data_IF_479452694593
#
_entry.id   IF_479452694593
#
_cell.length_a   1.000
_cell.length_b   1.000
_cell.length_c   1.000
_cell.angle_alpha   90.00
_cell.angle_beta   90.00
_cell.angle_gamma   90.00
#
_symmetry.space_group_name_H-M   'P 1'
#
loop_
_entity.id
_entity.type
_entity.pdbx_description
1 polymer ?
#
# COMPACT_ATOMS: atom_id res chain seq x y z
N UNK A 1 -19.63 35.33 6.75
CA UNK A 1 -19.54 34.72 5.43
C UNK A 1 -18.22 33.47 6.03
N UNK A 2 -18.33 32.15 6.04
CA UNK A 2 -17.81 31.74 6.65
C UNK A 2 -16.30 31.47 5.73
N UNK A 3 -14.86 32.19 5.87
CA UNK A 3 -14.04 32.11 4.82
C UNK A 3 -13.49 30.43 5.10
N UNK A 4 -14.41 30.08 3.77
CA UNK A 4 -13.76 28.08 3.43
C UNK A 4 -12.38 28.61 2.55
N UNK A 5 -11.93 27.35 2.42
CA UNK A 5 -10.74 26.80 1.58
C UNK A 5 -11.33 26.81 0.32
N UNK A 6 -10.75 27.38 -0.64
CA UNK A 6 -11.35 27.37 -2.24
C UNK A 6 -10.42 26.44 -3.38
N UNK A 7 -10.71 26.18 -3.99
CA UNK A 7 -10.29 25.37 -5.08
C UNK A 7 -8.70 25.30 -5.18
N UNK A 8 -8.61 27.01 -5.92
CA UNK A 8 -7.41 27.23 -6.19
C UNK A 8 -6.25 27.12 -4.76
N UNK A 9 -6.42 27.17 -3.79
CA UNK A 9 -5.64 26.64 -2.69
C UNK A 9 -5.45 25.47 -2.86
N UNK A 10 -6.12 24.27 -2.83
CA UNK A 10 -5.61 23.00 -2.92
C UNK A 10 -5.17 22.84 -4.20
N UNK A 11 -5.22 23.36 -5.14
CA UNK A 11 -4.32 23.11 -6.39
C UNK A 11 -3.16 24.09 -5.92
N UNK A 12 -3.12 24.79 -5.60
CA UNK A 12 -1.61 25.52 -5.08
C UNK A 12 -0.59 24.20 -4.05
N UNK A 13 -1.36 23.77 -2.97
CA UNK A 13 -1.14 22.46 -2.48
C UNK A 13 -0.41 21.59 -3.10
N UNK A 14 -1.03 20.61 -4.04
CA UNK A 14 -0.93 19.53 -4.65
C UNK A 14 -0.52 19.77 -6.30
N UNK A 15 -0.83 20.51 -6.95
CA UNK A 15 -0.48 20.63 -8.46
C UNK A 15 -2.10 19.72 -9.48
N UNK A 16 -2.32 19.05 -8.68
CA UNK A 16 -3.89 18.13 -9.39
C UNK A 16 -5.17 19.25 -9.70
N UNK A 17 -5.73 19.23 -10.28
CA UNK A 17 -6.82 19.82 -10.45
C UNK A 17 -7.75 18.93 -10.01
N UNK A 18 -7.81 17.43 -10.36
CA UNK A 18 -8.90 16.66 -9.83
C UNK A 18 -8.45 16.28 -8.24
N UNK A 19 -7.98 17.08 -7.23
CA UNK A 19 -7.54 16.93 -5.80
C UNK A 19 -7.95 18.10 -5.48
N UNK A 20 -7.52 19.21 -6.05
CA UNK A 20 -8.56 20.39 -5.53
C UNK A 20 -9.66 20.59 -5.74
N UNK A 21 -10.79 20.07 -7.10
CA UNK A 21 -12.11 19.87 -7.00
C UNK A 21 -12.54 18.88 -5.85
N UNK A 22 -11.98 17.93 -5.57
CA UNK A 22 -12.65 17.08 -4.96
C UNK A 22 -12.12 17.42 -3.26
N UNK A 23 -11.28 18.21 -3.21
CA UNK A 23 -10.69 18.63 -1.84
C UNK A 23 -11.99 20.28 -1.36
N UNK A 24 -12.02 20.06 -2.39
CA UNK A 24 -13.45 21.55 -2.46
C UNK A 24 -14.48 21.70 -2.27
N UNK A 25 -15.05 20.26 -2.60
CA UNK A 25 -16.18 19.68 -2.73
C UNK A 25 -16.85 19.08 -1.36
N UNK A 26 -15.71 18.32 -0.49
CA UNK A 26 -15.54 17.97 0.97
C UNK A 26 -15.75 18.99 1.78
N UNK A 27 -14.83 20.29 1.92
CA UNK A 27 -14.96 21.25 2.44
C UNK A 27 -16.12 22.26 2.49
N UNK A 28 -16.13 23.10 4.13
CA UNK A 28 -15.13 23.00 4.98
C UNK A 28 -14.73 22.13 6.03
N UNK A 29 -13.66 22.18 6.22
CA UNK A 29 -13.15 20.90 7.14
C UNK A 29 -13.00 21.95 8.91
N UNK A 30 -13.41 21.11 9.92
CA UNK A 30 -13.28 21.30 10.96
C UNK A 30 -11.88 21.48 11.90
N UNK A 31 -11.37 21.09 11.81
CA UNK A 31 -9.34 20.96 11.58
C UNK A 31 -8.42 20.55 10.49
N UNK A 32 -7.16 20.66 11.24
CA UNK A 32 -6.25 20.13 10.06
C UNK A 32 -6.24 18.95 9.88
N UNK A 33 -5.99 18.03 10.89
CA UNK A 33 -6.24 16.84 11.22
C UNK A 33 -7.50 16.25 9.76
N UNK A 34 -8.36 16.55 10.10
CA UNK A 34 -10.00 15.91 9.20
C UNK A 34 -9.24 16.46 7.63
N UNK A 35 -8.56 17.77 7.56
CA UNK A 35 -8.64 17.91 5.62
C UNK A 35 -7.50 17.33 5.70
N UNK A 36 -6.54 16.86 6.29
CA UNK A 36 -5.39 15.68 5.97
C UNK A 36 -5.51 14.25 5.74
N UNK A 37 -6.45 13.84 6.45
CA UNK A 37 -7.35 12.44 6.30
C UNK A 37 -8.11 12.96 4.97
N UNK A 38 -9.11 13.89 5.02
CA UNK A 38 -9.54 13.88 3.38
C UNK A 38 -9.04 14.06 2.34
N UNK A 39 -7.55 14.21 2.30
CA UNK A 39 -6.50 15.07 1.35
C UNK A 39 -5.93 13.59 0.82
N UNK A 40 -5.42 12.75 1.78
CA UNK A 40 -5.14 11.06 1.61
C UNK A 40 -6.13 10.39 1.28
N UNK A 41 -7.26 10.38 1.72
CA UNK A 41 -8.66 9.52 1.34
C UNK A 41 -8.56 9.89 -0.14
N UNK A 42 -8.52 11.25 -0.30
CA UNK A 42 -8.76 11.31 -1.73
C UNK A 42 -7.54 11.62 -2.92
N UNK A 43 -6.40 11.89 -2.16
CA UNK A 43 -5.55 11.69 -3.39
C UNK A 43 -5.00 10.02 -3.57
N UNK A 44 -5.36 9.20 -2.84
CA UNK A 44 -5.22 7.54 -2.84
C UNK A 44 -6.34 6.92 -3.81
N UNK A 45 -7.77 7.21 -3.39
CA UNK A 45 -8.45 6.67 -3.82
C UNK A 45 -9.75 7.48 -4.78
N UNK A 46 -9.25 8.76 -4.93
CA UNK A 46 -10.34 9.44 -6.06
C UNK A 46 -9.43 9.69 -7.36
N UNK A 47 -8.34 10.00 -6.94
CA UNK A 47 -7.26 10.55 -7.75
C UNK A 47 -6.53 9.47 -8.85
N UNK A 48 -7.20 9.81 -9.96
CA UNK A 48 -5.97 9.20 -10.84
C UNK A 48 -5.35 8.77 -11.16
N UNK A 49 -4.21 8.16 -12.03
CA UNK A 49 -3.55 8.36 -13.08
C UNK A 49 -2.68 9.66 -13.42
N UNK A 50 -3.85 10.29 -14.03
CA UNK A 50 -4.14 11.36 -15.06
C UNK A 50 -3.70 12.47 -14.05
N UNK A 51 -4.40 12.40 -12.93
CA UNK A 51 -4.60 13.01 -11.83
C UNK A 51 -3.37 13.58 -10.54
N UNK A 52 -2.57 12.40 -10.76
CA UNK A 52 -0.89 12.24 -10.12
C UNK A 52 -0.15 13.09 -11.11
N UNK A 53 -0.02 12.20 -12.60
CA UNK A 53 1.10 13.03 -13.49
C UNK A 53 0.78 14.65 -13.41
N UNK A 54 -0.32 14.93 -13.39
CA UNK A 54 -0.84 16.43 -13.52
C UNK A 54 0.17 17.04 -12.06
N UNK A 55 0.16 16.78 -11.27
CA UNK A 55 0.87 16.54 -9.89
C UNK A 55 2.03 17.22 -9.91
N UNK A 56 2.44 15.87 -10.53
CA UNK A 56 4.30 15.59 -10.28
C UNK A 56 4.65 16.89 -12.00
N UNK A 57 4.05 17.15 -12.86
CA UNK A 57 4.34 18.11 -13.62
C UNK A 57 4.50 19.52 -12.96
N UNK A 58 3.66 19.18 -11.93
CA UNK A 58 3.61 21.13 -11.56
C UNK A 58 5.10 21.29 -10.76
N UNK A 59 5.26 19.87 -10.26
CA UNK A 59 6.67 20.19 -9.53
C UNK A 59 7.77 20.88 -10.15
N UNK A 60 8.76 21.30 -9.65
CA UNK A 60 9.91 21.82 -10.42
C UNK A 60 11.07 20.65 -10.68
N UNK A 61 12.37 20.50 -11.38
CA UNK A 61 12.87 19.28 -10.49
C UNK A 61 13.90 19.99 -10.09
N UNK A 62 14.21 19.51 -8.82
CA UNK A 62 15.13 19.08 -7.65
C UNK A 62 16.51 19.69 -8.44
N UNK A 63 17.12 20.84 -7.75
CA UNK A 63 18.38 21.20 -8.18
C UNK A 63 17.98 22.29 -9.36
N UNK A 64 16.87 22.82 -10.16
CA UNK A 64 16.64 23.53 -11.06
C UNK A 64 16.19 24.83 -10.28
N UNK A 65 16.54 25.90 -10.73
CA UNK A 65 16.47 27.44 -10.02
C UNK A 65 15.83 27.95 -10.89
N UNK A 66 15.62 27.55 -11.96
CA UNK A 66 14.96 28.25 -13.27
C UNK A 66 13.80 27.73 -14.00
N UNK A 67 13.09 26.74 -13.60
CA UNK A 67 12.29 26.22 -14.06
C UNK A 67 10.38 27.29 -13.90
N UNK A 68 10.06 27.64 -15.05
CA UNK A 68 8.65 28.51 -15.27
C UNK A 68 7.75 28.14 -15.22
N UNK A 69 7.65 26.39 -14.87
CA UNK A 69 6.59 25.52 -15.29
C UNK A 69 5.56 25.73 -14.07
N UNK A 70 5.62 26.31 -13.02
CA UNK A 70 4.63 26.37 -11.75
C UNK A 70 3.50 27.41 -11.96
N UNK A 71 2.18 27.00 -12.10
CA UNK A 71 1.03 27.05 -12.03
C UNK A 71 0.54 28.46 -11.14
N UNK A 72 1.53 28.47 -10.02
CA UNK A 72 0.68 29.97 -8.83
C UNK A 72 2.21 30.19 -8.18
N UNK A 73 2.37 31.27 -7.71
CA UNK A 73 3.80 32.30 -7.24
C UNK A 73 3.61 31.86 -5.70
N UNK A 74 2.33 31.44 -5.23
CA UNK A 74 2.59 30.75 -3.97
C UNK A 74 3.32 29.20 -3.86
N UNK A 75 3.04 28.62 -4.72
CA UNK A 75 3.90 27.27 -5.25
C UNK A 75 5.41 27.21 -5.62
N UNK A 76 5.33 28.41 -5.95
CA UNK A 76 6.59 28.81 -6.56
C UNK A 76 7.97 29.16 -4.44
N UNK A 77 7.07 29.71 -4.45
CA UNK A 77 7.71 30.44 -2.67
C UNK A 77 7.73 29.39 -1.97
N UNK A 78 6.77 28.05 -1.71
CA UNK A 78 6.95 26.47 -1.19
C UNK A 78 7.87 25.69 -1.44
N UNK A 79 7.89 25.37 -2.60
CA UNK A 79 8.91 24.51 -3.63
C UNK A 79 9.96 25.41 -2.90
N UNK A 80 10.32 27.14 -3.43
CA UNK A 80 11.95 27.33 -2.73
C UNK A 80 12.06 26.56 -1.31
N UNK A 81 11.46 26.89 -0.36
CA UNK A 81 11.47 26.80 1.21
C UNK A 81 11.53 25.48 1.53
N UNK A 82 11.11 24.33 0.36
CA UNK A 82 11.49 23.04 0.36
C UNK A 82 12.57 22.33 0.22
N UNK A 83 13.15 22.73 -0.69
CA UNK A 83 14.69 22.61 -1.41
C UNK A 83 15.78 23.81 -0.82
N UNK A 84 15.36 24.60 0.32
CA UNK A 84 16.39 25.41 0.95
C UNK A 84 17.74 24.64 1.27
N UNK A 85 17.41 23.54 2.28
CA UNK A 85 18.70 22.64 2.85
C UNK A 85 19.69 21.89 1.79
N UNK A 86 18.68 21.47 0.90
CA UNK A 86 19.34 20.75 -0.47
C UNK A 86 20.53 21.95 -1.14
N UNK A 87 19.68 23.32 -1.65
CA UNK A 87 20.29 24.46 -2.33
C UNK A 87 21.38 24.65 -1.32
N UNK A 88 21.76 24.97 0.31
CA UNK A 88 22.79 25.13 1.08
C UNK A 88 23.73 24.45 1.16
N UNK A 89 23.63 23.15 0.89
CA UNK A 89 24.24 22.52 0.71
C UNK A 89 24.60 21.25 -0.23
N UNK A 90 24.50 22.37 -1.31
CA UNK A 90 25.21 21.71 -2.66
C UNK A 90 26.68 22.03 -2.94
N UNK A 91 27.08 21.33 -3.53
CA UNK A 91 28.76 21.64 -4.47
C UNK A 91 28.25 21.58 -5.66
N UNK A 92 29.32 22.29 -6.75
CA UNK A 92 29.31 21.93 -8.27
C UNK A 92 29.55 20.66 -8.33
N UNK A 93 30.18 19.46 -8.09
CA UNK A 93 29.78 18.22 -8.53
C UNK A 93 28.78 17.82 -7.88
N UNK A 94 28.48 18.05 -6.82
CA UNK A 94 26.48 17.16 -6.41
C UNK A 94 25.73 17.57 -7.07
N UNK A 95 26.22 19.06 -7.55
CA UNK A 95 24.88 19.59 -8.21
C UNK A 95 24.24 18.93 -9.54
N UNK A 96 25.64 18.68 -10.43
CA UNK A 96 26.30 17.93 -11.70
C UNK A 96 25.73 16.56 -11.58
N UNK A 97 25.97 16.18 -10.40
CA UNK A 97 25.56 14.80 -10.17
C UNK A 97 23.97 14.43 -10.54
N UNK A 98 23.63 15.12 -9.62
CA UNK A 98 22.17 15.54 -9.26
C UNK A 98 21.54 15.67 -10.42
N UNK A 99 22.10 16.51 -11.55
CA UNK A 99 21.33 17.07 -12.67
C UNK A 99 21.24 15.62 -13.78
N UNK A 100 22.46 14.96 -14.09
CA UNK A 100 22.72 13.68 -14.83
C UNK A 100 21.70 12.64 -14.42
N UNK A 101 21.84 12.27 -13.09
CA UNK A 101 20.90 11.16 -12.44
C UNK A 101 19.40 11.62 -12.92
N UNK A 102 18.57 13.16 -12.55
CA UNK A 102 17.58 13.63 -12.68
C UNK A 102 16.95 13.06 -14.03
N UNK A 103 17.92 13.22 -15.37
CA UNK A 103 17.65 13.27 -16.50
C UNK A 103 17.65 11.71 -16.48
N UNK A 104 18.64 10.96 -16.08
CA UNK A 104 18.47 9.31 -16.25
C UNK A 104 16.68 8.87 -15.56
N UNK A 105 16.83 9.81 -14.99
CA UNK A 105 15.44 9.12 -13.55
C UNK A 105 14.12 9.74 -14.54
N UNK A 106 14.07 10.60 -15.04
CA UNK A 106 12.84 11.19 -16.48
C UNK A 106 12.88 10.67 -17.78
N UNK A 107 14.03 10.20 -17.92
CA UNK A 107 13.97 8.99 -19.29
C UNK A 107 13.62 7.94 -18.65
N UNK A 108 13.67 7.41 -17.64
CA UNK A 108 13.30 5.91 -17.30
C UNK A 108 11.75 5.59 -17.08
N UNK A 109 11.57 6.87 -16.21
CA UNK A 109 10.38 6.70 -15.30
C UNK A 109 9.14 8.00 -15.87
N UNK A 110 9.54 8.52 -17.05
CA UNK A 110 8.71 9.55 -17.84
C UNK A 110 8.36 10.41 -16.93
N UNK A 111 8.28 10.61 -15.73
CA UNK A 111 7.95 12.06 -14.46
C UNK A 111 9.61 12.46 -14.16
N UNK A 112 9.40 14.15 -13.17
CA UNK A 112 10.27 14.43 -12.60
C UNK A 112 10.40 13.18 -11.14
N UNK A 113 11.57 13.52 -10.66
CA UNK A 113 12.26 12.73 -9.39
C UNK A 113 11.04 13.33 -8.63
N UNK A 114 10.60 12.31 -7.56
CA UNK A 114 9.22 13.32 -6.37
C UNK A 114 10.02 12.91 -5.12
N UNK A 115 10.64 13.77 -4.54
CA UNK A 115 10.79 13.50 -3.00
C UNK A 115 10.29 14.70 -2.10
N UNK A 116 9.99 14.37 -0.92
CA UNK A 116 9.51 15.18 -0.32
C UNK A 116 11.00 16.10 0.50
N UNK A 117 11.83 17.10 -0.43
CA UNK A 117 12.99 17.82 -0.07
C UNK A 117 12.95 18.74 1.48
N UNK A 118 11.91 18.84 2.20
CA UNK A 118 11.95 19.75 3.56
C UNK A 118 13.37 19.04 4.75
N UNK A 119 13.98 19.70 4.78
CA UNK A 119 15.37 19.36 5.78
C UNK A 119 16.42 18.57 5.14
N UNK A 120 16.41 18.13 3.81
CA UNK A 120 17.31 17.19 3.25
C UNK A 120 17.93 17.73 2.64
N UNK A 121 19.93 17.32 2.73
CA UNK A 121 20.72 17.91 1.84
C UNK A 121 20.58 17.02 0.39
N UNK A 122 21.28 17.98 0.07
CA UNK A 122 21.92 17.49 -1.49
C UNK A 122 22.37 15.87 -1.88
N UNK A 123 23.33 15.38 -0.95
CA UNK A 123 23.76 14.18 -1.00
C UNK A 123 22.75 13.17 -0.41
N UNK A 124 22.05 13.58 0.06
CA UNK A 124 20.41 12.59 0.82
C UNK A 124 19.48 12.46 -0.17
N UNK A 125 19.60 13.12 -1.02
CA UNK A 125 18.24 13.42 -1.92
C UNK A 125 18.85 12.65 -3.55
N UNK A 126 20.17 12.60 -3.50
CA UNK A 126 21.05 11.97 -4.52
C UNK A 126 21.35 10.59 -3.68
N UNK A 127 21.51 10.24 -3.09
CA UNK A 127 21.67 9.10 -2.68
C UNK A 127 20.26 8.04 -2.21
N UNK A 128 18.76 8.80 -1.93
CA UNK A 128 17.21 8.26 -2.50
C UNK A 128 17.25 8.01 -3.84
N UNK A 129 17.49 9.39 -4.64
CA UNK A 129 17.20 8.84 -6.46
C UNK A 129 17.97 7.68 -6.67
N UNK A 130 19.30 7.67 -6.29
CA UNK A 130 20.29 5.90 -6.59
C UNK A 130 19.23 5.05 -6.33
N UNK A 131 19.50 5.17 -5.37
CA UNK A 131 18.45 3.82 -4.49
C UNK A 131 17.45 3.77 -5.12
N UNK A 132 16.19 4.27 -6.03
CA UNK A 132 15.26 4.78 -5.91
C UNK A 132 15.05 3.75 -7.09
N UNK A 133 16.00 4.56 -8.32
CA UNK A 133 16.55 4.31 -9.90
C UNK A 133 15.88 2.96 -10.48
N UNK A 134 17.15 1.63 -9.15
CA UNK A 134 16.62 0.57 -9.80
C UNK A 134 14.88 -0.21 -9.94
N UNK A 135 14.23 0.77 -9.25
CA UNK A 135 12.72 0.37 -9.22
C UNK A 135 11.76 -0.11 -10.51
N UNK A 136 11.21 -0.62 -9.95
CA UNK A 136 9.81 -1.11 -11.00
C UNK A 136 9.10 0.21 -11.38
N UNK A 137 8.65 0.84 -12.82
CA UNK A 137 8.40 2.23 -13.12
C UNK A 137 6.74 2.19 -12.06
N UNK A 138 6.38 1.13 -11.93
CA UNK A 138 4.78 0.65 -11.03
C UNK A 138 5.11 0.90 -9.58
N UNK A 139 6.12 0.53 -9.19
CA UNK A 139 6.75 0.57 -7.63
C UNK A 139 7.01 2.48 -7.40
N UNK A 140 8.08 2.65 -8.70
CA UNK A 140 8.47 3.72 -8.17
C UNK A 140 7.21 5.15 -8.14
N UNK A 141 6.23 4.78 -9.02
CA UNK A 141 4.89 6.01 -9.20
C UNK A 141 4.24 5.80 -8.18
N UNK A 142 4.12 4.32 -7.61
CA UNK A 142 3.46 4.62 -6.03
C UNK A 142 4.49 5.65 -5.37
N UNK A 143 5.83 5.25 -5.01
CA UNK A 143 6.29 6.17 -4.14
C UNK A 143 6.59 7.50 -4.42
N UNK A 144 6.19 7.71 -5.84
CA UNK A 144 6.50 9.46 -6.06
C UNK A 144 5.06 9.83 -5.85
N UNK A 145 4.06 8.98 -5.86
CA UNK A 145 2.79 9.54 -5.08
C UNK A 145 2.75 9.79 -3.99
N UNK A 146 3.48 8.90 -2.93
CA UNK A 146 3.63 9.29 -1.23
C UNK A 146 4.36 10.52 -1.28
N UNK A 147 5.34 10.55 -1.69
CA UNK A 147 6.67 11.58 -1.71
C UNK A 147 5.26 13.32 -1.83
N UNK A 148 4.92 13.21 -3.09
CA UNK A 148 3.67 14.06 -3.04
C UNK A 148 2.92 14.52 -2.01
N UNK A 149 2.60 13.41 -1.44
CA UNK A 149 1.30 13.78 -0.33
C UNK A 149 1.60 14.02 0.41
N UNK A 150 3.21 13.66 0.63
CA UNK A 150 3.98 14.46 2.29
C UNK A 150 4.06 16.22 1.86
N UNK A 151 4.73 16.40 0.42
CA UNK A 151 4.86 17.52 0.60
C UNK A 151 3.54 18.07 0.17
N UNK A 152 2.31 17.85 0.18
CA UNK A 152 0.83 18.34 0.18
C UNK A 152 0.81 18.44 1.28
N UNK A 153 0.87 17.64 2.58
CA UNK A 153 0.58 17.26 3.77
C UNK A 153 1.41 18.80 4.44
N UNK A 154 2.41 19.16 4.03
CA UNK A 154 3.37 20.64 4.50
C UNK A 154 2.92 21.89 3.70
N UNK A 155 2.31 21.68 2.41
CA UNK A 155 1.75 22.63 1.89
C UNK A 155 0.33 23.41 2.75
N UNK A 156 -0.77 22.23 2.82
CA UNK A 156 -1.94 22.55 3.71
C UNK A 156 -1.28 22.90 5.13
N UNK A 157 -0.94 22.11 6.04
CA UNK A 157 -0.04 22.65 7.23
C UNK A 157 0.31 24.48 7.02
N UNK A 158 1.12 24.89 6.22
CA UNK A 158 1.27 26.46 5.63
C UNK A 158 -0.19 27.03 5.37
N UNK A 159 -0.49 26.32 4.68
CA UNK A 159 -2.13 26.73 3.79
C UNK A 159 -3.55 27.27 5.64
N UNK A 160 -3.09 26.28 6.58
CA UNK A 160 -3.70 26.59 7.81
C UNK A 160 -3.06 27.35 8.71
N UNK A 161 -2.15 27.52 8.93
CA UNK A 161 -1.20 28.37 9.65
C UNK A 161 -1.52 29.61 9.11
N UNK A 162 -1.88 30.10 7.64
CA UNK A 162 -1.50 31.44 7.36
C UNK A 162 -3.27 31.86 7.46
N UNK A 163 -4.53 31.19 7.53
CA UNK A 163 -5.39 31.17 7.89
C UNK A 163 -5.60 31.49 8.96
N UNK A 164 -5.00 31.04 10.12
CA UNK A 164 -5.05 31.13 11.40
C UNK A 164 -4.78 32.14 12.11
N UNK A 165 -3.70 32.63 11.29
CA UNK A 165 -2.76 34.52 11.76
C UNK A 165 -4.20 35.15 10.72
N UNK A 166 -5.08 35.40 10.60
CA UNK A 166 -6.11 36.11 10.76
C UNK A 166 -6.85 36.30 12.04
N UNK A 167 -7.23 37.27 12.41
CA UNK A 167 -7.28 37.88 14.11
C UNK A 167 -8.44 36.76 14.33
N UNK A 168 -8.53 35.68 15.34
CA UNK A 168 -9.43 35.59 16.08
C UNK A 168 -8.38 34.29 17.35
N UNK A 169 -8.28 34.94 18.83
CA UNK A 169 -7.51 34.62 19.70
C UNK A 169 -7.21 33.22 20.02
N UNK A 170 -6.38 32.65 20.21
CA UNK A 170 -5.78 31.40 20.87
C UNK A 170 -6.11 30.35 21.72
N UNK A 171 -5.47 28.87 21.02
CA UNK A 171 -5.76 28.10 22.23
C UNK A 171 -4.22 26.96 21.75
N UNK A 172 -3.52 27.11 22.55
CA UNK A 172 -2.02 26.04 22.92
C UNK A 172 -2.95 24.32 22.49
N UNK A 173 -2.47 23.30 21.78
CA UNK A 173 -2.68 22.11 21.82
C UNK A 173 -1.68 21.61 22.51
N UNK A 174 -1.55 20.34 23.02
CA UNK A 174 -0.62 19.25 23.83
C UNK A 174 -0.49 17.79 22.69
N UNK A 175 0.76 17.79 22.06
CA UNK A 175 1.15 16.65 21.09
C UNK A 175 1.45 15.28 22.40
N UNK A 176 0.30 14.46 22.93
CA UNK A 176 0.94 13.22 22.89
C UNK A 176 0.13 12.04 23.09
N UNK A 177 -0.86 11.90 22.39
CA UNK A 177 -2.08 10.99 22.30
C UNK A 177 -1.97 9.44 21.18
N UNK A 178 -1.24 10.42 19.61
CA UNK A 178 -1.32 9.65 18.24
C UNK A 178 -0.81 8.38 17.96
N UNK A 179 0.18 8.45 19.31
CA UNK A 179 1.37 7.17 19.09
C UNK A 179 0.96 5.73 19.01
N UNK A 180 -0.24 5.31 19.84
CA UNK A 180 -0.88 3.90 19.78
C UNK A 180 -1.46 3.16 18.84
N UNK A 181 -2.19 4.58 18.11
CA UNK A 181 -3.19 3.88 16.65
C UNK A 181 -2.21 3.50 15.66
N UNK A 182 -1.06 4.25 15.56
CA UNK A 182 0.08 3.57 14.43
C UNK A 182 0.74 2.61 15.02
N UNK A 183 1.23 2.20 16.00
CA UNK A 183 1.88 1.28 16.44
C UNK A 183 0.91 -0.22 16.62
N UNK A 184 -0.47 -0.25 16.49
CA UNK A 184 -0.96 -1.38 16.36
C UNK A 184 -1.19 -1.80 14.90
N UNK A 185 -1.01 -0.75 13.87
CA UNK A 185 -1.02 -0.87 12.39
C UNK A 185 0.00 -1.76 11.47
N UNK A 186 1.08 -1.26 12.39
CA UNK A 186 2.93 -1.71 12.05
C UNK A 186 2.83 -3.18 12.62
N UNK A 187 2.20 -3.38 14.07
CA UNK A 187 2.45 -4.48 14.54
C UNK A 187 1.36 -6.06 14.11
N UNK A 188 0.38 -5.18 13.07
CA UNK A 188 -0.26 -6.31 11.89
C UNK A 188 0.55 -6.67 10.90
N UNK A 189 0.99 -5.72 10.78
CA UNK A 189 2.17 -6.59 9.32
C UNK A 189 3.22 -6.93 10.08
N UNK A 190 3.87 -6.66 11.10
CA UNK A 190 4.94 -7.45 12.13
C UNK A 190 4.52 -8.76 11.55
N UNK A 191 3.43 -9.05 12.75
CA UNK A 191 3.04 -10.27 12.79
C UNK A 191 2.79 -11.34 11.57
N UNK A 192 2.44 -11.06 10.05
CA UNK A 192 2.62 -11.90 9.51
C UNK A 192 3.70 -11.84 8.77
N UNK A 193 4.90 -11.24 9.14
CA UNK A 193 6.14 -11.48 8.51
C UNK A 193 7.34 -12.24 9.44
N UNK A 194 6.82 -12.34 11.16
CA UNK A 194 7.85 -12.48 12.23
C UNK A 194 7.37 -13.94 12.34
N UNK A 195 6.67 -14.53 12.24
CA UNK A 195 5.77 -15.83 12.98
C UNK A 195 7.06 -16.83 12.41
N UNK A 196 8.25 -16.55 12.23
CA UNK A 196 9.43 -17.87 12.31
C UNK A 196 10.89 -17.49 12.53
N UNK A 197 10.90 -17.60 14.39
CA UNK A 197 12.43 -17.98 14.77
C UNK A 197 13.08 -18.10 15.78
N UNK A 198 12.96 -19.82 15.67
CA UNK A 198 13.15 -20.75 16.84
C UNK A 198 13.72 -21.92 16.51
N UNK A 199 14.84 -22.41 16.20
CA UNK A 199 15.62 -23.36 16.37
C UNK A 199 15.40 -24.37 17.09
N UNK A 200 15.11 -25.64 17.22
CA UNK A 200 14.34 -26.78 18.13
C UNK A 200 15.61 -27.49 19.04
N UNK A 201 15.32 -27.16 20.40
CA UNK A 201 16.31 -28.05 21.32
C UNK A 201 15.23 -28.90 21.04
N UNK A 202 15.69 -29.99 20.85
CA UNK A 202 15.42 -31.88 20.99
C UNK A 202 14.83 -32.51 22.61
N UNK A 203 14.16 -32.27 22.76
CA UNK A 203 13.12 -32.81 23.86
C UNK A 203 12.00 -33.62 23.52
N UNK A 204 11.69 -34.79 23.94
CA UNK A 204 11.32 -36.68 23.89
C UNK A 204 10.14 -36.54 23.87
N UNK A 205 9.21 -37.05 22.64
CA UNK A 205 8.08 -37.45 22.03
C UNK A 205 6.93 -37.01 22.98
N UNK A 206 6.28 -36.54 22.94
CA UNK A 206 4.89 -36.12 22.89
C UNK A 206 4.04 -35.17 21.89
N UNK A 207 3.34 -35.64 21.02
CA UNK A 207 2.87 -35.04 19.55
C UNK A 207 2.27 -33.81 20.03
N UNK A 208 2.39 -32.58 20.18
CA UNK A 208 1.76 -31.34 20.43
C UNK A 208 0.26 -31.38 19.55
N UNK A 209 -0.89 -31.94 20.61
CA UNK A 209 -2.01 -31.62 19.83
C UNK A 209 -2.26 -30.29 19.26
N UNK A 210 -2.81 -30.44 17.64
CA UNK A 210 -3.06 -29.70 16.99
C UNK A 210 -4.25 -28.22 17.55
N UNK A 211 -3.98 -27.16 17.65
CA UNK A 211 -4.85 -26.34 18.17
C UNK A 211 -6.00 -25.87 16.90
N UNK A 212 -5.35 -25.90 15.40
CA UNK A 212 -6.12 -25.27 14.18
C UNK A 212 -5.95 -26.42 13.22
N UNK A 213 -6.85 -26.51 11.73
CA UNK A 213 -6.28 -27.13 10.83
C UNK A 213 -4.88 -27.23 9.95
N UNK A 214 -4.76 -28.06 9.67
CA UNK A 214 -3.18 -28.26 8.61
C UNK A 214 -3.47 -27.28 7.63
N UNK A 215 -4.54 -26.95 7.03
CA UNK A 215 -4.88 -26.16 6.10
C UNK A 215 -5.72 -24.87 6.50
N UNK A 216 -4.99 -23.66 6.23
CA UNK A 216 -5.46 -22.42 6.94
C UNK A 216 -5.20 -21.15 5.84
N UNK A 217 -6.56 -20.35 5.75
CA UNK A 217 -6.36 -19.28 4.84
C UNK A 217 -6.42 -17.81 5.31
N UNK A 218 -6.41 -16.83 4.82
CA UNK A 218 -6.35 -15.48 5.03
C UNK A 218 -6.51 -14.62 3.84
N UNK A 219 -7.28 -13.36 3.97
CA UNK A 219 -7.41 -12.87 2.66
C UNK A 219 -7.48 -11.52 2.88
N UNK A 220 -6.66 -10.62 2.35
CA UNK A 220 -6.45 -9.34 2.38
C UNK A 220 -6.69 -8.55 1.21
N UNK A 221 -8.21 -7.65 1.44
CA UNK A 221 -8.00 -6.58 0.49
C UNK A 221 -7.35 -5.45 0.27
N UNK A 222 -6.48 -6.00 -0.62
CA UNK A 222 -4.34 -4.89 -1.02
C UNK A 222 -5.24 -3.68 -1.27
N UNK A 223 -6.71 -3.15 -2.19
CA UNK A 223 -6.67 -2.31 -3.24
C UNK A 223 -7.58 -1.20 -1.90
N UNK A 224 -7.85 -1.88 -0.39
CA UNK A 224 -9.15 -1.17 0.42
C UNK A 224 -7.71 -1.05 1.99
N UNK A 225 -6.22 -1.68 1.70
CA UNK A 225 -5.58 -1.89 2.78
C UNK A 225 -6.50 -2.44 4.00
N UNK A 226 -7.60 -3.49 4.05
CA UNK A 226 -8.16 -3.77 5.04
C UNK A 226 -8.38 -5.66 4.64
N UNK A 227 -8.46 -6.36 5.71
CA UNK A 227 -8.91 -7.38 5.63
C UNK A 227 -10.23 -7.86 4.73
N UNK A 228 -10.30 -8.87 4.25
CA UNK A 228 -11.26 -9.72 2.76
C UNK A 228 -12.50 -10.18 3.72
N UNK A 229 -13.02 -9.57 3.94
CA UNK A 229 -14.23 -9.76 5.31
C UNK A 229 -15.56 -10.48 4.43
N UNK A 230 -15.93 -11.85 4.35
CA UNK A 230 -17.21 -12.15 3.80
C UNK A 230 -17.34 -12.46 2.81
N UNK A 231 -15.66 -13.05 2.55
CA UNK A 231 -14.99 -14.17 1.01
C UNK A 231 -15.58 -15.29 1.08
N UNK A 232 -16.16 -16.21 0.73
CA UNK A 232 -16.53 -17.72 0.54
C UNK A 232 -15.09 -18.02 0.36
N UNK A 233 -14.88 -19.23 1.01
CA UNK A 233 -13.85 -20.21 0.77
C UNK A 233 -14.54 -21.70 0.59
N UNK A 234 -13.46 -22.65 -0.24
CA UNK A 234 -14.24 -23.95 -0.45
C UNK A 234 -12.73 -24.41 -0.68
N UNK A 235 -12.40 -25.56 0.25
CA UNK A 235 -10.98 -26.94 0.28
C UNK A 235 -11.61 -28.31 -0.74
N UNK A 236 -11.02 -28.59 -1.65
CA UNK A 236 -11.09 -29.99 -1.95
C UNK A 236 -9.83 -30.60 -2.06
N UNK A 237 -10.10 -31.72 -2.03
CA UNK A 237 -8.32 -32.48 -2.47
C UNK A 237 -9.06 -33.32 -3.84
N UNK A 238 -7.77 -33.84 -4.67
CA UNK A 238 -8.08 -34.93 -5.75
C UNK A 238 -7.68 -35.85 -4.93
N UNK A 239 -8.75 -37.13 -5.44
CA UNK A 239 -8.72 -38.31 -5.01
C UNK A 239 -9.61 -39.02 -6.30
N UNK A 240 -9.31 -38.34 -7.47
CA UNK A 240 -9.88 -38.98 -8.77
C UNK A 240 -9.08 -40.09 -8.71
N UNK A 241 -9.72 -41.13 -9.72
CA UNK A 241 -8.62 -42.34 -10.22
C UNK A 241 -8.18 -42.01 -11.33
N UNK A 242 -8.35 -40.73 -11.89
CA UNK A 242 -7.66 -40.35 -13.31
C UNK A 242 -6.02 -39.57 -12.58
N UNK A 243 -5.18 -39.44 -13.46
CA UNK A 243 -4.23 -39.11 -13.29
C UNK A 243 -4.21 -37.64 -12.47
N UNK A 244 -3.10 -37.23 -11.81
CA UNK A 244 -2.93 -35.66 -10.98
C UNK A 244 -3.36 -34.87 -12.27
N UNK A 245 -4.20 -34.11 -11.39
CA UNK A 245 -4.68 -32.31 -12.46
C UNK A 245 -3.32 -32.18 -13.17
N UNK A 246 -3.16 -32.09 -14.20
CA UNK A 246 -2.26 -31.28 -15.36
C UNK A 246 -2.79 -29.83 -15.92
N UNK A 247 -1.68 -29.16 -16.36
CA UNK A 247 -1.83 -28.21 -16.91
C UNK A 247 -2.08 -28.22 -18.10
N UNK A 248 -3.61 -27.54 -18.41
CA UNK A 248 -4.02 -27.23 -19.57
C UNK A 248 -4.98 -29.01 -20.12
N UNK A 249 -5.31 -29.81 -19.21
CA UNK A 249 -6.01 -30.86 -19.15
C UNK A 249 -7.79 -30.15 -18.83
N UNK A 250 -8.58 -30.40 -19.20
CA UNK A 250 -9.74 -30.37 -19.01
C UNK A 250 -10.07 -31.11 -17.38
N UNK A 251 -10.86 -30.84 -16.04
CA UNK A 251 -11.35 -30.92 -15.04
C UNK A 251 -12.10 -31.97 -15.08
N UNK A 252 -11.44 -33.30 -15.13
CA UNK A 252 -12.62 -34.20 -15.53
C UNK A 252 -12.86 -35.17 -14.51
N UNK A 253 -13.05 -34.19 -13.14
CA UNK A 253 -13.65 -34.95 -11.69
C UNK A 253 -12.82 -35.75 -11.09
N UNK A 254 -12.45 -35.43 -9.80
CA UNK A 254 -11.61 -35.78 -8.98
C UNK A 254 -11.68 -35.14 -7.42
N UNK A 255 -11.98 -34.38 -7.54
CA UNK A 255 -11.60 -32.93 -6.39
C UNK A 255 -13.13 -33.50 -5.23
N UNK A 256 -12.41 -33.99 -4.24
CA UNK A 256 -13.56 -34.24 -3.22
C UNK A 256 -13.59 -33.02 -1.96
N UNK A 257 -14.79 -32.36 -2.20
CA UNK A 257 -15.05 -31.54 -1.24
C UNK A 257 -14.14 -32.26 0.50
N UNK A 258 -13.66 -31.25 0.91
CA UNK A 258 -12.70 -30.76 2.61
C UNK A 258 -13.75 -29.93 3.80
N UNK A 259 -14.14 -29.14 2.83
CA UNK A 259 -14.76 -28.21 3.63
C UNK A 259 -14.62 -26.75 3.26
N UNK A 260 -15.87 -25.82 3.58
CA UNK A 260 -15.62 -24.83 3.37
C UNK A 260 -16.18 -23.85 4.61
N UNK A 261 -15.92 -22.32 4.65
CA UNK A 261 -16.11 -20.99 5.25
C UNK A 261 -16.44 -20.03 4.68
N UNK A 262 -16.54 -18.71 5.18
CA UNK A 262 -16.57 -17.44 5.15
C UNK A 262 -15.81 -16.79 6.47
N UNK A 263 -14.85 -16.08 5.53
CA UNK A 263 -13.79 -15.28 6.30
C UNK A 263 -14.25 -13.93 7.16
N UNK A 264 -13.80 -14.36 8.55
CA UNK A 264 -14.69 -12.66 9.53
C UNK A 264 -13.53 -11.56 9.17
N UNK A 265 -13.95 -10.94 10.98
CA UNK A 265 -13.47 -9.96 10.64
C UNK A 265 -12.31 -9.85 10.54
N UNK A 266 -11.20 -10.35 10.56
CA UNK A 266 -9.37 -10.73 10.44
C UNK A 266 -9.46 -10.95 9.13
N UNK A 267 -10.02 -11.44 8.12
CA UNK A 267 -10.44 -12.07 6.98
C UNK A 267 -9.90 -13.56 6.70
N UNK A 268 -9.94 -14.05 8.00
CA UNK A 268 -9.29 -15.57 8.37
C UNK A 268 -10.65 -16.43 8.14
N UNK A 269 -10.39 -17.60 7.09
CA UNK A 269 -11.43 -18.52 7.15
C UNK A 269 -11.62 -18.99 8.69
N UNK A 270 -12.86 -19.90 8.98
CA UNK A 270 -12.87 -20.56 9.99
C UNK A 270 -12.24 -22.45 9.83
N UNK A 271 -12.87 -23.02 9.99
CA UNK A 271 -12.32 -24.48 9.64
C UNK A 271 -12.73 -25.01 8.44
N UNK A 272 -11.55 -25.09 7.55
CA UNK A 272 -11.88 -26.00 6.04
C UNK A 272 -12.14 -27.32 6.15
N UNK A 273 -11.21 -27.50 7.35
CA UNK A 273 -11.11 -28.96 7.48
C UNK A 273 -11.47 -29.63 8.67
N UNK A 274 -11.37 -31.12 9.32
CA UNK A 274 -11.27 -31.12 10.85
C UNK A 274 -9.83 -31.05 10.92
N UNK A 275 -9.79 -30.63 12.63
CA UNK A 275 -8.40 -30.53 13.06
C UNK A 275 -7.78 -32.10 13.21
N UNK A 276 -6.58 -31.92 12.39
CA UNK A 276 -5.89 -33.68 12.10
C UNK A 276 -4.30 -33.33 12.74
N UNK A 277 -3.77 -34.02 13.18
CA UNK A 277 -2.06 -34.24 13.30
C UNK A 277 -1.62 -34.26 12.18
N UNK A 278 -2.03 -35.23 11.10
CA UNK A 278 -0.96 -35.35 9.63
C UNK A 278 -1.85 -35.11 8.68
N UNK A 279 -1.94 -34.09 8.06
CA UNK A 279 -2.78 -33.73 6.89
C UNK A 279 -2.65 -35.12 5.43
N UNK A 280 -3.29 -35.29 4.82
CA UNK A 280 -2.90 -36.55 3.88
C UNK A 280 -2.44 -35.78 2.77
N UNK A 281 -1.31 -35.92 2.33
CA UNK A 281 -0.53 -35.79 1.09
C UNK A 281 -1.13 -35.98 -0.25
N UNK A 282 -1.40 -35.02 -0.78
CA UNK A 282 -1.88 -34.90 -2.13
C UNK A 282 -1.76 -33.39 -2.84
N UNK A 283 -2.89 -33.36 -3.75
CA UNK A 283 -3.08 -31.92 -4.53
C UNK A 283 -4.73 -32.03 -3.63
N UNK A 284 -4.20 -30.15 -3.20
CA UNK A 284 -5.51 -29.74 -3.05
C UNK A 284 -5.44 -28.37 -3.87
N UNK A 285 -7.09 -27.70 -3.71
CA UNK A 285 -7.80 -26.61 -4.40
C UNK A 285 -8.44 -26.14 -3.09
N UNK A 286 -8.21 -24.58 -3.15
CA UNK A 286 -8.66 -23.78 -2.02
C UNK A 286 -9.38 -22.85 -3.32
N UNK A 287 -10.32 -22.26 -3.26
CA UNK A 287 -11.08 -21.50 -3.81
C UNK A 287 -11.75 -20.56 -3.37
N UNK A 288 -12.07 -19.25 -3.72
CA UNK A 288 -12.57 -18.22 -2.98
C UNK A 288 -13.70 -17.63 -4.13
N UNK A 289 -14.56 -16.97 -3.14
CA UNK A 289 -15.82 -16.35 -4.24
C UNK A 289 -15.91 -14.79 -4.29
N UNK A 290 -14.74 -14.61 -5.40
CA UNK A 290 -14.11 -12.77 -5.18
C UNK A 290 -15.20 -11.80 -5.78
N UNK A 291 -15.83 -12.66 -7.06
CA UNK A 291 -17.14 -12.04 -7.85
C UNK A 291 -17.81 -11.62 -6.82
N UNK A 292 -18.44 -12.41 -5.89
CA UNK A 292 -19.56 -11.75 -4.79
C UNK A 292 -19.04 -10.89 -4.08
N UNK A 293 -17.48 -10.90 -3.59
CA UNK A 293 -17.08 -9.87 -2.64
C UNK A 293 -16.52 -8.47 -3.43
N UNK A 294 -16.11 -8.83 -4.55
CA UNK A 294 -15.87 -7.24 -5.77
C UNK A 294 -16.51 -7.82 -7.03
N UNK A 295 -17.94 -7.42 -7.07
CA UNK A 295 -18.91 -7.69 -8.37
C UNK A 295 -18.23 -7.00 -9.83
N UNK A 296 -17.64 -5.75 -9.29
CA UNK A 296 -16.95 -5.18 -10.32
C UNK A 296 -15.45 -5.59 -10.65
N UNK A 297 -15.22 -6.56 -10.10
CA UNK A 297 -13.56 -7.17 -10.24
C UNK A 297 -13.06 -8.25 -11.81
N UNK A 298 -12.24 -8.39 -12.14
CA UNK A 298 -11.58 -9.18 -12.81
C UNK A 298 -11.95 -10.17 -13.09
N UNK A 299 -11.79 -10.93 -11.64
CA UNK A 299 -11.64 -12.35 -11.20
C UNK A 299 -13.18 -12.53 -10.59
N UNK A 300 -14.20 -13.48 -10.95
CA UNK A 300 -15.28 -13.99 -10.76
C UNK A 300 -15.13 -14.83 -9.43
N UNK A 301 -14.07 -15.76 -9.62
CA UNK A 301 -13.49 -16.43 -8.44
C UNK A 301 -11.89 -16.76 -8.84
N UNK A 302 -11.09 -17.23 -7.82
CA UNK A 302 -9.68 -17.66 -7.55
C UNK A 302 -9.87 -18.54 -7.21
N UNK A 303 -9.10 -19.43 -7.88
CA UNK A 303 -8.57 -20.65 -6.93
C UNK A 303 -7.04 -20.97 -7.11
N UNK A 304 -6.70 -21.51 -5.77
CA UNK A 304 -5.19 -21.93 -6.06
C UNK A 304 -4.39 -23.50 -5.81
N UNK A 305 -4.22 -24.30 -6.49
CA UNK A 305 -3.95 -25.78 -6.41
C UNK A 305 -2.27 -25.68 -6.03
N UNK A 306 -2.02 -26.50 -4.96
CA UNK A 306 -1.06 -26.69 -4.78
C UNK A 306 -0.88 -28.05 -4.25
N UNK A 307 0.24 -28.40 -3.98
CA UNK A 307 0.63 -30.30 -3.55
C UNK A 307 0.93 -30.27 -2.03
N UNK A 308 0.71 -31.25 -1.29
CA UNK A 308 1.22 -31.44 -0.02
C UNK A 308 2.16 -32.90 -0.05
N UNK A 309 3.73 -33.02 0.01
CA UNK A 309 4.51 -33.82 -0.15
C UNK A 309 4.19 -35.02 1.10
N UNK A 310 4.37 -36.50 1.29
CA UNK A 310 5.07 -37.11 2.12
C UNK A 310 5.60 -37.04 3.30
N UNK A 311 6.34 -36.27 3.03
CA UNK A 311 7.72 -35.27 4.07
C UNK A 311 7.30 -34.38 4.83
N UNK A 312 5.29 -34.03 4.49
CA UNK A 312 5.17 -32.29 5.17
C UNK A 312 3.59 -32.62 5.72
N UNK A 313 3.56 -34.23 6.35
CA UNK A 313 2.13 -34.56 6.62
C UNK A 313 2.31 -33.65 8.50
N UNK A 314 3.15 -32.98 9.01
CA UNK A 314 2.70 -33.03 9.97
C UNK A 314 3.11 -31.38 10.07
N UNK A 315 3.24 -30.75 8.88
CA UNK A 315 3.43 -29.05 8.67
C UNK A 315 2.26 -28.34 8.34
N UNK A 316 1.73 -27.24 9.13
CA UNK A 316 1.22 -26.40 8.82
C UNK A 316 1.12 -25.89 7.37
N UNK A 317 -0.14 -25.57 6.98
CA UNK A 317 -0.17 -24.84 5.44
C UNK A 317 -0.87 -23.38 5.15
N UNK A 318 -0.38 -22.44 5.67
CA UNK A 318 -0.65 -21.35 5.37
C UNK A 318 -1.05 -20.61 4.06
N UNK A 319 -2.12 -20.78 3.24
CA UNK A 319 -2.27 -20.49 1.76
C UNK A 319 -3.31 -19.17 1.63
N UNK A 320 -2.26 -18.27 1.88
CA UNK A 320 -3.41 -16.98 1.99
C UNK A 320 -3.69 -16.06 0.72
N UNK A 321 -4.80 -15.05 0.68
CA UNK A 321 -5.09 -14.71 -0.81
C UNK A 321 -5.18 -13.03 -0.54
N UNK A 322 -4.04 -12.15 -1.44
CA UNK A 322 -3.90 -10.88 -1.63
C UNK A 322 -4.73 -10.60 -3.25
N UNK A 323 -5.95 -9.79 -2.36
CA UNK A 323 -7.01 -9.74 -3.87
C UNK A 323 -6.99 -7.81 -3.92
N UNK A 324 -6.35 -7.62 -5.04
CA UNK A 324 -7.32 -6.35 -5.61
C UNK A 324 -8.12 -6.67 -6.59
N UNK A 325 -9.21 -5.81 -7.33
CA UNK A 325 -9.72 -6.22 -8.27
C UNK A 325 -9.48 -6.65 -9.46
N UNK A 326 -7.93 -6.18 -10.09
CA UNK A 326 -7.84 -6.91 -11.07
C UNK A 326 -6.31 -7.49 -11.28
N UNK A 327 -5.50 -7.57 -9.98
CA UNK A 327 -4.93 -8.41 -9.74
C UNK A 327 -4.93 -9.41 -8.14
N UNK A 328 -4.20 -10.42 -8.21
CA UNK A 328 -4.02 -11.44 -7.01
C UNK A 328 -2.84 -12.14 -7.11
N UNK A 329 -2.42 -11.85 -5.64
CA UNK A 329 -1.14 -12.80 -5.39
C UNK A 329 -1.01 -14.09 -4.14
N UNK A 330 -0.88 -14.91 -3.84
CA UNK A 330 -0.79 -16.40 -2.92
C UNK A 330 0.62 -16.56 -3.13
N UNK A 331 0.80 -17.05 -1.77
CA UNK A 331 2.27 -17.66 -1.49
C UNK A 331 2.11 -19.17 -0.55
N UNK A 332 2.83 -20.01 -0.09
CA UNK A 332 2.93 -20.87 1.29
C UNK A 332 3.27 -20.31 2.12
N UNK A 333 2.76 -19.95 3.03
CA UNK A 333 3.31 -18.92 4.73
C UNK A 333 3.42 -20.34 5.77
N UNK A 334 4.17 -20.19 6.72
CA UNK A 334 4.07 -21.34 7.51
C UNK A 334 2.97 -21.23 9.15
#
# INVERSE_FOLDING_TARGET
>A
MESGFEEKEFLACCGSTAFAREMAAVAPFASFEQAVEAARYIWFNKVDVNGWLEAFAAHPQIGDTKSENQKSETSKQWSKGEQSTALATATDSTLQELLVWNSLYSRKFGYVFLICASGRSTPEILAELKKRFPNRPIVEFEIAAQEQMKITELRLAKLFTAKDKSPSVGREYSVTQVTKAEEDRVNIIGAHLTAASGAPAVKASQSPVRTRPPITTHVLDVSRGSPGMGIEVSLEMWKGTQPLPLFGEPDSGGWIFQGSSITDNDGRSGHLMSIVDNVEPGIYRISFNTGKYCPNGFFPYVSIIFEIKESQRSEHFHVPLLLSPFSFTTYRGS
#
